data_IF_674394057180
#
_entry.id   IF_674394057180
#
_cell.length_a   1.000
_cell.length_b   1.000
_cell.length_c   1.000
_cell.angle_alpha   90.00
_cell.angle_beta   90.00
_cell.angle_gamma   90.00
#
_symmetry.space_group_name_H-M   'P 1'
#
loop_
_entity.id
_entity.type
_entity.pdbx_description
1 polymer ?
#
# COMPACT_ATOMS: atom_id res chain seq x y z
N UNK A 1 2.11 24.11 -17.04
CA UNK A 1 2.97 24.38 -17.91
C UNK A 1 4.32 23.70 -17.30
N UNK A 2 4.63 22.61 -18.09
CA UNK A 2 5.91 21.71 -18.06
C UNK A 2 6.46 20.79 -19.42
N UNK A 3 7.25 21.68 -20.17
CA UNK A 3 7.83 21.37 -21.43
C UNK A 3 8.12 19.77 -21.97
N UNK A 4 7.12 19.25 -22.63
CA UNK A 4 7.60 18.28 -23.83
C UNK A 4 8.78 18.81 -24.71
N UNK A 5 9.81 17.98 -24.11
CA UNK A 5 10.77 18.17 -25.25
C UNK A 5 10.61 17.15 -26.64
N UNK A 6 9.87 17.90 -27.53
CA UNK A 6 10.37 16.81 -28.84
C UNK A 6 11.62 16.84 -29.44
N UNK A 7 12.63 15.85 -29.40
CA UNK A 7 12.99 15.27 -30.10
C UNK A 7 13.46 15.35 -31.77
N UNK A 8 13.35 16.60 -32.46
CA UNK A 8 13.44 16.30 -33.90
C UNK A 8 15.01 15.99 -34.57
N UNK A 9 14.70 14.78 -35.25
CA UNK A 9 15.75 14.28 -35.68
C UNK A 9 15.81 14.68 -36.93
N UNK A 10 16.74 16.03 -37.41
CA UNK A 10 16.46 16.77 -38.32
C UNK A 10 17.93 15.57 -39.04
N UNK A 11 17.32 14.88 -40.39
CA UNK A 11 18.22 13.94 -41.22
C UNK A 11 18.30 14.73 -42.22
N UNK A 12 19.97 15.34 -42.34
CA UNK A 12 20.68 15.96 -43.61
C UNK A 12 20.90 15.30 -44.90
N UNK A 13 19.68 15.43 -45.39
CA UNK A 13 19.98 14.46 -47.44
C UNK A 13 21.16 15.33 -47.79
N UNK A 14 21.98 14.65 -47.85
CA UNK A 14 23.11 15.53 -48.78
C UNK A 14 23.06 14.94 -50.12
N UNK A 15 22.64 15.95 -51.30
CA UNK A 15 22.42 15.49 -52.85
C UNK A 15 24.13 14.89 -52.97
N UNK A 16 23.60 14.19 -53.69
CA UNK A 16 24.67 13.17 -54.56
C UNK A 16 24.59 14.00 -55.98
N UNK A 17 25.22 15.05 -56.56
CA UNK A 17 25.27 15.08 -57.79
C UNK A 17 26.12 13.98 -58.77
N UNK A 18 25.80 12.81 -59.54
CA UNK A 18 26.23 11.95 -60.07
C UNK A 18 26.00 12.05 -61.32
N UNK A 19 26.45 13.68 -62.24
CA UNK A 19 26.47 13.59 -63.74
C UNK A 19 26.59 12.59 -64.72
N UNK A 20 26.45 11.45 -65.02
CA UNK A 20 26.50 11.02 -66.37
C UNK A 20 24.95 11.27 -67.60
N UNK A 21 25.58 11.90 -68.42
CA UNK A 21 24.60 11.51 -69.71
C UNK A 21 24.81 10.11 -70.38
N UNK A 22 23.69 9.81 -70.91
CA UNK A 22 23.47 8.95 -72.05
C UNK A 22 21.90 9.34 -72.14
N UNK A 23 21.66 9.84 -73.31
CA UNK A 23 20.16 10.23 -73.92
C UNK A 23 19.68 8.97 -74.50
N UNK A 24 19.44 8.13 -73.28
CA UNK A 24 18.49 7.17 -73.90
C UNK A 24 16.78 7.67 -73.35
N UNK A 25 16.62 8.24 -74.65
CA UNK A 25 14.87 8.66 -73.89
C UNK A 25 13.94 7.42 -73.56
N UNK A 26 14.14 7.16 -72.51
CA UNK A 26 13.62 6.07 -71.79
C UNK A 26 11.91 6.91 -71.68
N UNK A 27 10.92 6.31 -72.41
CA UNK A 27 8.99 6.71 -72.38
C UNK A 27 8.93 6.93 -70.65
N UNK A 28 8.62 7.94 -70.29
CA UNK A 28 7.94 8.45 -69.03
C UNK A 28 7.41 7.22 -68.45
N UNK A 29 7.74 6.68 -67.44
CA UNK A 29 7.28 5.23 -66.66
C UNK A 29 6.10 5.75 -65.92
N UNK A 30 4.34 4.57 -66.79
CA UNK A 30 2.82 5.10 -66.12
C UNK A 30 3.33 5.39 -64.98
N UNK A 31 2.32 6.65 -64.77
CA UNK A 31 1.83 6.69 -63.28
C UNK A 31 1.34 5.63 -62.70
N UNK A 32 0.74 4.93 -63.24
CA UNK A 32 -0.46 3.52 -62.66
C UNK A 32 -1.30 4.42 -61.78
N UNK A 33 -2.22 3.06 -61.56
CA UNK A 33 -3.21 3.76 -60.46
C UNK A 33 -3.38 2.75 -59.68
N UNK A 34 -2.50 2.77 -58.48
CA UNK A 34 -3.11 1.92 -57.47
C UNK A 34 -4.25 2.05 -56.94
N UNK A 35 -5.32 0.73 -56.41
CA UNK A 35 -6.36 0.49 -56.26
C UNK A 35 -6.77 -0.49 -55.20
N UNK A 36 -7.31 -0.47 -53.96
CA UNK A 36 -7.32 -1.53 -52.83
C UNK A 36 -9.14 -2.02 -52.65
N UNK A 37 -8.96 -3.13 -52.07
CA UNK A 37 -10.29 -3.50 -51.50
C UNK A 37 -10.20 -3.92 -50.32
N UNK A 38 -10.88 -3.71 -49.14
CA UNK A 38 -10.89 -4.47 -47.91
C UNK A 38 -12.02 -5.07 -47.28
N UNK A 39 -11.87 -5.55 -45.96
CA UNK A 39 -12.79 -5.63 -45.34
C UNK A 39 -12.55 -5.09 -43.77
N UNK A 40 -13.40 -4.32 -43.51
CA UNK A 40 -13.85 -3.99 -42.06
C UNK A 40 -13.82 -5.70 -40.83
N UNK A 41 -13.53 -5.16 -39.73
CA UNK A 41 -13.36 -6.20 -38.53
C UNK A 41 -14.85 -6.32 -38.59
N UNK A 42 -15.77 -7.35 -38.60
CA UNK A 42 -17.22 -7.55 -38.18
C UNK A 42 -17.83 -7.62 -37.05
N UNK A 43 -16.61 -7.52 -35.21
CA UNK A 43 -17.41 -7.24 -34.88
C UNK A 43 -16.13 -6.23 -33.86
N UNK A 44 -16.55 -5.91 -33.15
CA UNK A 44 -15.85 -4.79 -32.02
C UNK A 44 -14.28 -5.74 -31.74
N UNK A 45 -13.15 -5.06 -32.03
CA UNK A 45 -11.70 -5.23 -31.39
C UNK A 45 -11.70 -4.38 -29.40
N UNK A 46 -10.69 -5.83 -28.97
CA UNK A 46 -10.69 -5.03 -27.58
C UNK A 46 -9.29 -4.24 -27.54
N UNK A 47 -8.96 -3.45 -26.72
CA UNK A 47 -7.91 -2.68 -26.46
C UNK A 47 -7.28 -3.44 -25.35
N UNK A 48 -5.30 -3.36 -26.29
CA UNK A 48 -4.70 -4.22 -25.43
C UNK A 48 -5.01 -5.82 -26.99
N UNK A 49 -6.06 -5.27 -27.57
CA UNK A 49 -6.06 -6.76 -29.25
C UNK A 49 -4.99 -6.00 -30.25
N UNK A 50 -4.97 -7.01 -31.11
CA UNK A 50 -4.49 -7.26 -32.36
C UNK A 50 -5.43 -6.78 -33.32
N UNK A 51 -5.66 -5.58 -34.41
CA UNK A 51 -6.35 -5.77 -34.94
C UNK A 51 -5.85 -6.21 -36.40
N UNK A 52 -6.63 -7.08 -37.44
CA UNK A 52 -5.97 -7.47 -38.40
C UNK A 52 -6.61 -7.45 -39.49
N UNK A 53 -6.42 -6.46 -40.86
CA UNK A 53 -7.00 -6.16 -41.70
C UNK A 53 -6.16 -6.84 -42.85
N UNK A 54 -7.59 -7.71 -43.79
CA UNK A 54 -7.05 -7.80 -45.26
C UNK A 54 -7.17 -6.79 -46.09
N UNK A 55 -6.28 -6.44 -47.10
CA UNK A 55 -6.26 -5.72 -48.11
C UNK A 55 -5.81 -6.13 -49.26
N UNK A 56 -6.88 -6.43 -50.16
CA UNK A 56 -6.52 -6.64 -51.61
C UNK A 56 -5.98 -5.56 -52.11
N UNK A 57 -4.69 -5.64 -52.93
CA UNK A 57 -4.13 -4.75 -53.55
C UNK A 57 -3.75 -4.56 -54.76
N UNK A 58 -4.13 -4.06 -55.88
CA UNK A 58 -3.60 -3.80 -57.16
C UNK A 58 -3.09 -2.59 -57.72
N UNK A 59 -2.54 -2.48 -59.11
CA UNK A 59 -2.24 -1.39 -59.63
C UNK A 59 -3.57 -1.54 -61.07
N UNK A 60 -4.25 -0.34 -61.43
CA UNK A 60 -5.04 -1.06 -62.47
C UNK A 60 -4.09 -0.35 -63.86
N UNK A 61 -3.08 0.11 -63.66
CA UNK A 61 -2.16 0.99 -64.72
C UNK A 61 -1.27 0.44 -64.90
N UNK A 62 -0.96 -1.34 -64.01
CA UNK A 62 0.10 -1.94 -64.74
C UNK A 62 1.31 -1.83 -64.06
N UNK A 63 1.40 -1.14 -63.05
CA UNK A 63 2.95 -0.08 -62.67
C UNK A 63 2.77 -1.03 -60.99
N UNK A 64 4.13 -1.47 -60.98
CA UNK A 64 4.43 -2.34 -60.21
C UNK A 64 3.91 -1.81 -58.20
N UNK A 65 3.48 -2.51 -57.71
CA UNK A 65 3.02 -1.99 -56.59
C UNK A 65 4.76 -2.20 -55.99
N UNK A 66 4.59 -1.06 -54.36
CA UNK A 66 5.62 -1.02 -53.85
C UNK A 66 5.47 -1.40 -52.20
N UNK A 67 4.51 -0.25 -51.72
CA UNK A 67 4.49 -0.79 -49.78
C UNK A 67 2.55 -0.16 -49.56
N UNK A 68 1.86 -0.90 -49.17
CA UNK A 68 1.41 -0.61 -48.16
C UNK A 68 1.63 -0.65 -46.81
N UNK A 69 1.21 0.87 -46.32
CA UNK A 69 1.05 1.60 -44.77
C UNK A 69 -0.14 1.25 -44.40
N UNK A 70 -0.37 1.10 -43.03
CA UNK A 70 -1.81 1.31 -42.32
C UNK A 70 -0.97 2.05 -41.56
N UNK A 71 -2.23 2.98 -40.40
CA UNK A 71 -1.67 3.53 -39.39
C UNK A 71 -3.06 3.70 -39.02
N UNK A 72 -3.00 3.39 -37.01
CA UNK A 72 -4.40 3.45 -36.18
C UNK A 72 -4.38 4.87 -36.26
N UNK A 73 -5.94 5.56 -35.94
CA UNK A 73 -5.47 6.77 -35.87
C UNK A 73 -6.54 6.72 -34.47
N UNK A 74 -6.79 7.31 -33.34
CA UNK A 74 -7.70 7.42 -31.89
C UNK A 74 -7.89 9.09 -32.23
N UNK A 75 -8.85 9.63 -32.54
CA UNK A 75 -9.38 11.06 -32.88
C UNK A 75 -8.29 11.84 -33.71
N UNK A 76 -7.87 11.00 -35.00
CA UNK A 76 -6.96 11.98 -35.41
C UNK A 76 -5.71 11.60 -35.50
N UNK A 77 -5.41 11.12 -34.51
CA UNK A 77 -3.86 10.94 -33.70
C UNK A 77 -3.62 9.25 -34.00
N UNK A 78 -2.28 9.01 -34.45
CA UNK A 78 -2.00 8.27 -34.94
C UNK A 78 -1.04 7.92 -33.43
N UNK A 79 -1.78 6.10 -33.36
CA UNK A 79 -1.42 5.25 -31.86
C UNK A 79 -0.63 3.94 -32.23
N UNK A 80 -0.97 3.64 -33.66
CA UNK A 80 0.27 2.74 -34.15
C UNK A 80 0.60 2.78 -35.46
N UNK A 81 1.57 1.78 -36.10
CA UNK A 81 1.78 1.92 -37.87
C UNK A 81 2.61 1.41 -38.06
N UNK A 82 2.04 0.59 -39.25
CA UNK A 82 2.87 -0.49 -40.26
C UNK A 82 2.93 -0.19 -41.15
N UNK A 83 4.02 -0.79 -42.05
CA UNK A 83 4.32 -0.76 -43.53
C UNK A 83 4.56 -1.70 -44.21
N UNK A 84 4.37 -2.10 -44.77
CA UNK A 84 4.32 -4.11 -45.79
C UNK A 84 4.80 -3.11 -47.15
N UNK A 85 6.10 -4.32 -47.87
CA UNK A 85 5.94 -4.18 -48.95
C UNK A 85 5.19 -5.35 -49.96
N UNK A 86 4.55 -4.53 -51.06
CA UNK A 86 4.03 -4.61 -51.59
C UNK A 86 4.50 -5.00 -52.87
N UNK A 87 4.59 -6.17 -53.47
CA UNK A 87 5.79 -6.16 -54.78
C UNK A 87 4.71 -6.47 -56.36
N UNK A 88 3.32 -7.28 -55.53
CA UNK A 88 2.86 -7.56 -56.85
C UNK A 88 1.03 -7.53 -56.35
N UNK A 89 -0.05 -8.01 -57.10
CA UNK A 89 -1.09 -7.55 -57.16
C UNK A 89 -2.01 -8.87 -56.35
N UNK A 90 -2.23 -8.77 -55.11
CA UNK A 90 -2.86 -9.65 -54.16
C UNK A 90 -3.31 -9.59 -52.77
N UNK A 91 -3.28 -10.40 -52.08
CA UNK A 91 -4.10 -9.96 -50.54
C UNK A 91 -2.61 -10.17 -49.76
N UNK A 92 -2.95 -9.01 -49.11
CA UNK A 92 -1.78 -8.53 -47.62
C UNK A 92 -2.79 -8.72 -46.67
N UNK A 93 -1.94 -8.90 -45.60
CA UNK A 93 -3.03 -8.47 -43.97
C UNK A 93 -1.56 -7.89 -43.23
N UNK A 94 -2.64 -6.77 -42.46
CA UNK A 94 -1.76 -5.50 -42.03
C UNK A 94 -2.34 -6.14 -40.61
N UNK A 95 -1.28 -5.95 -40.04
CA UNK A 95 -1.71 -6.23 -38.11
C UNK A 95 -1.22 -4.66 -37.56
N UNK A 96 -2.17 -4.19 -36.51
CA UNK A 96 -1.86 -3.24 -35.91
C UNK A 96 -2.16 -3.31 -34.16
N UNK A 97 -1.78 -2.64 -33.49
CA UNK A 97 -1.75 -3.15 -32.10
C UNK A 97 -2.82 -1.96 -31.82
N UNK A 98 -4.06 -2.61 -31.01
CA UNK A 98 -4.98 -1.77 -30.43
C UNK A 98 -4.47 -1.08 -29.17
N UNK A 99 -4.26 -0.03 -28.55
CA UNK A 99 -3.38 0.53 -27.23
C UNK A 99 -5.16 0.39 -26.31
N UNK A 100 -4.52 -0.29 -25.28
CA UNK A 100 -5.33 -0.19 -24.11
C UNK A 100 -4.75 1.41 -23.66
N UNK A 101 -5.56 2.51 -23.72
CA UNK A 101 -5.04 4.24 -23.41
C UNK A 101 -5.97 4.80 -22.36
N UNK A 102 -5.55 5.43 -21.46
CA UNK A 102 -6.08 6.16 -20.70
C UNK A 102 -7.21 6.85 -21.04
N UNK A 103 -8.42 6.92 -20.60
CA UNK A 103 -9.17 7.74 -20.77
C UNK A 103 -10.28 7.94 -21.96
N UNK A 104 -9.44 6.75 -22.78
CA UNK A 104 -10.28 6.33 -24.39
C UNK A 104 -11.32 6.19 -23.77
N UNK A 105 -13.02 6.22 -24.36
CA UNK A 105 -13.88 5.48 -24.35
C UNK A 105 -13.69 4.30 -25.27
N UNK A 106 -14.96 3.67 -25.61
CA UNK A 106 -15.45 2.44 -26.45
C UNK A 106 -15.99 3.40 -27.29
N UNK A 107 -16.06 2.78 -28.74
CA UNK A 107 -16.20 3.59 -29.69
C UNK A 107 -15.59 3.65 -31.35
N UNK A 108 -15.82 4.41 -32.37
CA UNK A 108 -14.92 3.73 -33.86
C UNK A 108 -13.58 4.96 -33.50
N UNK A 109 -12.85 3.59 -34.71
CA UNK A 109 -11.61 4.04 -34.46
C UNK A 109 -11.32 3.64 -36.18
N UNK A 110 -10.16 4.68 -36.43
CA UNK A 110 -10.03 4.97 -37.94
C UNK A 110 -8.90 3.92 -37.89
N UNK A 111 -8.88 3.61 -39.59
CA UNK A 111 -7.05 2.59 -39.82
C UNK A 111 -7.35 3.65 -41.33
N UNK A 112 -6.30 4.52 -41.23
CA UNK A 112 -5.87 5.11 -42.87
C UNK A 112 -5.04 4.07 -43.64
N UNK A 113 -5.30 3.17 -44.67
CA UNK A 113 -4.61 3.06 -45.22
C UNK A 113 -4.00 3.98 -46.52
N UNK A 114 -2.60 3.20 -47.06
CA UNK A 114 -1.91 4.31 -48.40
C UNK A 114 -1.48 2.79 -48.66
N UNK A 115 -1.43 2.69 -50.07
CA UNK A 115 -1.00 1.68 -51.37
C UNK A 115 -0.18 2.98 -51.94
N UNK A 116 1.10 2.03 -52.29
CA UNK A 116 1.70 2.84 -53.19
C UNK A 116 2.52 2.32 -53.98
N UNK A 117 2.85 2.60 -55.39
CA UNK A 117 3.38 2.11 -56.32
C UNK A 117 4.74 2.21 -56.91
N UNK A 118 5.72 2.04 -57.35
CA UNK A 118 7.21 1.83 -57.73
C UNK A 118 7.39 3.53 -58.52
N UNK A 119 6.49 3.84 -58.82
CA UNK A 119 6.21 5.67 -59.49
C UNK A 119 5.61 6.15 -58.60
N UNK A 120 5.42 6.02 -57.73
CA UNK A 120 5.44 7.18 -56.33
C UNK A 120 3.56 7.56 -56.33
N UNK A 121 3.13 7.08 -57.42
CA UNK A 121 1.60 7.37 -57.29
C UNK A 121 0.94 6.61 -56.02
N UNK A 122 0.12 7.34 -55.49
CA UNK A 122 -0.68 6.50 -53.96
C UNK A 122 -1.84 6.54 -53.82
N UNK A 123 -2.68 5.74 -53.78
CA UNK A 123 -4.43 6.05 -53.23
C UNK A 123 -4.19 5.60 -51.56
N UNK A 124 -5.32 6.74 -51.35
CA UNK A 124 -5.56 6.49 -49.63
C UNK A 124 -6.81 6.31 -49.17
N UNK A 125 -7.21 5.05 -48.44
CA UNK A 125 -8.38 4.85 -47.72
C UNK A 125 -8.59 4.86 -46.56
N UNK A 126 -9.62 5.21 -45.94
CA UNK A 126 -9.87 5.07 -44.47
C UNK A 126 -11.19 3.94 -44.32
N UNK A 127 -10.67 2.77 -43.14
CA UNK A 127 -11.86 2.12 -42.43
C UNK A 127 -11.94 2.50 -41.39
N UNK A 128 -13.41 2.29 -41.11
CA UNK A 128 -13.38 2.48 -39.17
C UNK A 128 -13.90 1.12 -39.08
N UNK A 129 -13.93 1.19 -37.59
CA UNK A 129 -14.07 -0.05 -37.07
C UNK A 129 -14.16 0.11 -35.68
N UNK A 130 -15.13 -0.48 -34.58
CA UNK A 130 -15.84 -0.29 -33.05
C UNK A 130 -14.28 -1.09 -32.10
N UNK A 131 -14.04 -0.40 -31.20
CA UNK A 131 -13.32 -1.07 -30.10
C UNK A 131 -13.71 -1.04 -28.64
N UNK A 132 -13.55 -1.89 -27.84
CA UNK A 132 -13.91 -1.76 -26.81
C UNK A 132 -12.94 -1.74 -25.46
N UNK A 133 -12.98 -1.05 -24.44
CA UNK A 133 -12.12 -1.80 -23.50
C UNK A 133 -12.65 -3.29 -22.86
N UNK A 134 -11.50 -4.06 -22.44
CA UNK A 134 -11.90 -4.98 -21.83
C UNK A 134 -12.28 -4.97 -20.38
N UNK A 135 -13.42 -5.71 -19.54
CA UNK A 135 -13.43 -5.76 -18.30
C UNK A 135 -12.87 -7.13 -17.61
N UNK A 136 -11.97 -7.04 -16.51
CA UNK A 136 -10.98 -7.61 -15.95
C UNK A 136 -11.75 -8.71 -15.05
N UNK A 137 -11.49 -9.87 -14.97
CA UNK A 137 -12.15 -11.25 -14.33
C UNK A 137 -11.15 -11.32 -13.23
N UNK A 138 -9.64 -11.41 -13.75
CA UNK A 138 -8.72 -11.70 -13.25
C UNK A 138 -7.49 -10.84 -12.85
N UNK A 139 -8.04 -9.52 -12.94
CA UNK A 139 -7.38 -8.37 -11.99
C UNK A 139 -7.05 -8.32 -10.67
N UNK A 140 -5.58 -8.45 -10.16
CA UNK A 140 -5.04 -8.37 -9.00
C UNK A 140 -4.28 -7.37 -8.70
N UNK A 141 -4.17 -6.80 -6.75
CA UNK A 141 -3.69 -5.89 -6.61
C UNK A 141 -2.43 -6.65 -5.94
N UNK A 142 -1.17 -6.26 -6.30
CA UNK A 142 0.18 -6.96 -5.85
C UNK A 142 0.58 -6.24 -4.92
N UNK A 143 1.22 -6.17 -3.45
CA UNK A 143 1.62 -5.61 -2.62
C UNK A 143 3.12 -5.58 -2.62
N UNK A 144 4.07 -5.07 -2.43
CA UNK A 144 5.37 -4.49 -2.23
C UNK A 144 5.99 -5.67 -1.81
N UNK A 145 5.57 -6.88 -1.05
CA UNK A 145 5.84 -8.09 -0.28
C UNK A 145 5.43 -9.22 -1.14
N UNK A 146 4.69 -9.18 -2.27
CA UNK A 146 4.64 -10.18 -3.25
C UNK A 146 3.43 -10.77 -3.28
N UNK A 147 2.50 -10.21 -1.62
CA UNK A 147 1.20 -10.59 -1.52
C UNK A 147 0.19 -10.32 -2.58
N UNK A 148 -0.59 -11.18 -3.24
CA UNK A 148 -1.61 -11.00 -4.46
C UNK A 148 -3.05 -11.10 -3.61
N UNK A 149 -3.83 -10.12 -4.26
CA UNK A 149 -5.16 -10.02 -3.58
C UNK A 149 -6.14 -9.70 -5.11
N UNK A 150 -6.69 -10.99 -5.49
CA UNK A 150 -7.93 -10.84 -6.10
C UNK A 150 -9.04 -9.41 -5.80
N UNK A 151 -9.60 -8.86 -6.88
CA UNK A 151 -9.63 -7.37 -7.10
C UNK A 151 -11.26 -7.67 -8.18
N UNK A 152 -12.58 -7.27 -7.29
CA UNK A 152 -13.58 -7.67 -7.86
C UNK A 152 -13.84 -5.91 -8.58
N UNK A 153 -14.62 -6.16 -9.62
CA UNK A 153 -15.21 -5.34 -10.08
C UNK A 153 -16.70 -4.91 -9.38
N UNK A 154 -16.69 -3.76 -8.83
CA UNK A 154 -17.73 -2.89 -8.17
C UNK A 154 -18.31 -1.86 -9.12
N UNK A 155 -17.67 -1.16 -10.66
CA UNK A 155 -18.48 -0.55 -11.12
C UNK A 155 -17.80 -0.62 -12.44
N UNK A 156 -18.35 -0.12 -13.78
CA UNK A 156 -17.75 0.14 -14.85
C UNK A 156 -15.95 0.21 -14.65
N UNK A 157 -15.28 -0.48 -15.02
CA UNK A 157 -13.67 -0.21 -15.10
C UNK A 157 -12.94 -0.27 -13.22
N UNK A 158 -14.03 0.09 -12.23
CA UNK A 158 -13.31 0.51 -11.04
C UNK A 158 -13.64 -1.07 -10.35
N UNK A 159 -12.24 -1.51 -9.99
CA UNK A 159 -12.35 -2.61 -8.68
C UNK A 159 -11.94 -2.66 -7.93
N UNK A 160 -11.96 -2.96 -6.69
CA UNK A 160 -11.58 -3.61 -5.07
C UNK A 160 -10.99 -4.24 -4.85
N UNK A 161 -9.77 -4.41 -3.91
CA UNK A 161 -9.96 -5.59 -3.46
C UNK A 161 -9.78 -5.04 -1.83
N UNK A 162 -9.75 -5.60 -0.80
CA UNK A 162 -10.05 -6.15 0.93
C UNK A 162 -8.66 -6.51 0.86
N UNK A 163 -7.81 -5.70 1.97
CA UNK A 163 -6.38 -6.06 2.72
C UNK A 163 -6.94 -6.40 4.33
N UNK A 164 -6.99 -7.49 4.70
CA UNK A 164 -7.27 -7.82 6.01
C UNK A 164 -6.65 -7.27 7.26
N UNK A 165 -5.18 -7.24 7.10
CA UNK A 165 -4.05 -6.32 8.01
C UNK A 165 -3.63 -5.50 6.72
N UNK A 166 -3.54 -4.23 7.18
CA UNK A 166 -2.44 -3.20 6.43
C UNK A 166 -1.50 -2.18 7.37
N UNK A 167 -0.25 -1.53 6.62
CA UNK A 167 0.05 -0.54 7.33
C UNK A 167 -0.74 0.91 7.31
N UNK A 168 -0.55 2.03 7.57
CA UNK A 168 -0.82 3.19 7.35
C UNK A 168 -0.07 3.26 6.02
N UNK A 169 1.02 3.40 5.52
CA UNK A 169 1.09 3.77 4.38
C UNK A 169 2.04 1.98 3.78
N UNK A 170 1.71 1.91 2.26
CA UNK A 170 2.00 0.74 1.79
C UNK A 170 2.14 1.15 0.52
N UNK A 171 2.74 -0.20 -0.78
CA UNK A 171 2.89 0.07 -1.74
C UNK A 171 2.38 -0.76 -2.36
N UNK A 172 2.36 -0.96 -3.76
CA UNK A 172 2.05 -2.48 -4.41
C UNK A 172 1.37 -1.57 -6.03
N UNK A 173 0.95 -2.61 -6.83
CA UNK A 173 0.99 -2.31 -8.08
C UNK A 173 -0.44 -3.24 -8.78
N UNK A 174 -1.19 -3.07 -9.66
CA UNK A 174 -1.94 -3.68 -10.06
C UNK A 174 -1.72 -5.10 -11.61
N UNK A 175 -2.00 -6.13 -11.62
CA UNK A 175 -1.84 -6.58 -12.63
C UNK A 175 -3.07 -7.89 -13.09
N UNK A 176 -3.29 -8.34 -14.41
CA UNK A 176 -4.02 -9.50 -14.90
C UNK A 176 -3.28 -10.78 -14.20
N UNK A 177 -3.71 -11.52 -13.64
CA UNK A 177 -3.35 -13.28 -13.74
C UNK A 177 -2.00 -13.57 -14.69
N UNK A 178 -2.91 -13.47 -16.20
CA UNK A 178 -2.21 -13.90 -16.93
C UNK A 178 -1.35 -12.90 -17.71
N UNK A 179 -0.74 -11.54 -16.57
CA UNK A 179 0.12 -10.81 -16.89
C UNK A 179 -0.11 -10.03 -18.01
N UNK A 180 -0.82 -9.96 -18.89
CA UNK A 180 -0.78 -9.26 -20.15
C UNK A 180 -1.48 -7.65 -19.86
N UNK A 181 -1.82 -7.49 -18.71
CA UNK A 181 -2.36 -5.87 -18.07
C UNK A 181 -1.17 -5.60 -17.10
N UNK A 182 -0.39 -4.63 -16.80
CA UNK A 182 0.25 -4.24 -15.31
C UNK A 182 -0.16 -3.24 -15.61
N UNK A 183 -0.41 -2.18 -14.42
CA UNK A 183 -0.58 -0.76 -14.07
C UNK A 183 0.21 -0.14 -12.44
N UNK A 184 1.07 -0.10 -12.84
CA UNK A 184 2.04 0.44 -11.87
C UNK A 184 2.98 1.77 -11.82
N UNK A 185 3.64 2.05 -11.13
CA UNK A 185 4.05 3.54 -11.04
C UNK A 185 5.79 3.54 -11.06
N UNK A 186 6.21 4.71 -11.91
CA UNK A 186 7.48 4.46 -12.10
C UNK A 186 7.81 6.04 -10.91
N UNK A 187 7.50 6.40 -10.39
CA UNK A 187 7.50 7.44 -9.23
C UNK A 187 6.48 7.65 -7.91
N UNK A 188 6.10 6.30 -7.96
CA UNK A 188 5.08 5.99 -6.58
C UNK A 188 3.66 7.30 -6.95
N UNK A 189 3.26 7.58 -7.49
CA UNK A 189 2.72 8.81 -7.72
C UNK A 189 1.78 8.72 -8.69
N UNK A 190 2.02 8.30 -10.00
CA UNK A 190 1.17 8.12 -11.20
C UNK A 190 0.84 6.69 -11.58
N UNK A 191 -0.13 5.88 -11.80
CA UNK A 191 0.07 4.99 -12.22
C UNK A 191 -0.14 4.88 -13.85
N UNK A 192 0.55 4.06 -14.58
CA UNK A 192 1.04 3.92 -16.14
C UNK A 192 0.65 2.50 -16.61
N UNK A 193 -0.01 1.92 -17.11
CA UNK A 193 0.17 0.69 -17.91
C UNK A 193 1.50 0.25 -18.48
N UNK A 194 2.25 -0.68 -18.58
CA UNK A 194 3.39 -1.29 -18.65
C UNK A 194 4.62 -1.09 -17.83
N UNK A 195 4.35 -0.56 -16.73
CA UNK A 195 5.05 -0.13 -15.32
C UNK A 195 4.66 -1.15 -14.60
N UNK A 196 5.67 -1.56 -14.03
CA UNK A 196 6.05 -2.37 -12.84
C UNK A 196 6.26 -2.01 -11.42
N UNK A 197 6.68 -0.63 -11.41
CA UNK A 197 7.06 -0.27 -10.13
C UNK A 197 5.74 -0.01 -9.19
N UNK A 198 6.23 0.36 -7.84
CA UNK A 198 5.15 0.22 -7.14
C UNK A 198 4.77 1.75 -6.53
N UNK A 199 3.10 1.86 -6.58
CA UNK A 199 2.28 2.99 -6.09
C UNK A 199 2.15 2.89 -4.95
N UNK A 200 2.12 4.40 -4.55
CA UNK A 200 2.19 4.34 -3.02
C UNK A 200 0.70 4.41 -2.38
N UNK A 201 0.48 3.96 -1.49
CA UNK A 201 -0.84 4.10 -0.59
C UNK A 201 -0.84 4.70 0.75
N UNK A 202 -1.69 5.68 0.73
CA UNK A 202 -2.23 5.63 2.46
C UNK A 202 -3.17 6.17 3.00
N UNK A 203 -3.42 5.27 3.85
CA UNK A 203 -4.82 5.13 4.68
C UNK A 203 -5.04 5.57 6.31
N UNK A 204 -6.16 5.78 6.35
CA UNK A 204 -6.56 6.61 7.92
C UNK A 204 -6.87 5.05 8.48
N UNK A 205 -6.96 3.88 7.86
CA UNK A 205 -7.78 2.25 8.51
C UNK A 205 -6.19 1.33 8.23
N UNK A 206 -5.92 1.12 9.49
CA UNK A 206 -5.01 -0.19 9.10
C UNK A 206 -5.35 -1.54 9.22
N UNK A 207 -6.32 -1.47 9.28
CA UNK A 207 -7.37 -3.15 8.58
C UNK A 207 -8.44 -3.14 8.05
N UNK A 208 -8.68 -3.84 7.22
CA UNK A 208 -9.81 -4.46 6.26
C UNK A 208 -9.62 -2.71 5.15
N UNK A 209 -8.35 -2.33 4.98
CA UNK A 209 -8.39 -1.26 3.67
C UNK A 209 -9.03 -1.66 2.54
N UNK A 210 -9.60 -1.17 2.03
CA UNK A 210 -10.62 -1.36 0.91
C UNK A 210 -9.43 -0.40 -0.34
N UNK A 211 -8.30 -1.15 -1.34
CA UNK A 211 -7.86 -0.76 -2.51
C UNK A 211 -8.76 -0.78 -3.54
N UNK A 212 -8.64 0.39 -4.26
CA UNK A 212 -9.69 0.50 -5.44
C UNK A 212 -8.81 1.15 -6.17
N UNK A 213 -8.99 0.57 -7.37
CA UNK A 213 -8.12 0.72 -8.82
C UNK A 213 -9.50 1.69 -10.00
N UNK A 214 -9.25 2.49 -10.61
CA UNK A 214 -10.37 2.42 -11.69
C UNK A 214 -8.96 2.69 -13.05
N UNK A 215 -9.45 1.69 -13.34
CA UNK A 215 -8.46 0.83 -14.75
C UNK A 215 -8.92 1.72 -15.71
N UNK A 216 -9.98 2.74 -16.00
CA UNK A 216 -10.32 3.79 -17.29
C UNK A 216 -9.29 4.80 -16.98
N UNK A 217 -9.05 5.18 -15.86
CA UNK A 217 -8.27 6.61 -15.48
C UNK A 217 -7.28 6.52 -14.59
N UNK A 218 -6.97 5.07 -14.71
CA UNK A 218 -5.60 4.95 -14.13
C UNK A 218 -5.77 5.56 -12.79
N UNK A 219 -6.47 5.88 -12.38
CA UNK A 219 -6.30 6.18 -10.99
C UNK A 219 -6.51 5.20 -9.62
N UNK A 220 -6.01 5.37 -8.74
CA UNK A 220 -5.82 4.45 -7.03
C UNK A 220 -6.09 4.72 -5.97
N UNK A 221 -6.59 4.21 -4.71
CA UNK A 221 -6.48 4.64 -3.44
C UNK A 221 -6.53 3.39 -2.62
N UNK A 222 -6.44 3.53 -1.22
CA UNK A 222 -6.90 5.39 -0.26
C UNK A 222 -5.43 6.31 -0.81
N UNK A 223 -5.54 7.19 -0.93
CA UNK A 223 -4.64 8.36 -0.73
C UNK A 223 -4.78 9.49 0.14
N UNK A 224 -5.20 8.97 1.70
CA UNK A 224 -5.92 10.13 2.24
C UNK A 224 -4.71 10.92 3.04
N UNK A 225 -5.30 12.49 3.32
CA UNK A 225 -4.36 13.22 4.25
C UNK A 225 -4.35 12.92 5.46
N UNK A 226 -3.28 12.20 5.93
CA UNK A 226 -3.66 11.72 7.57
C UNK A 226 -3.34 12.83 8.40
N UNK A 227 -3.65 13.00 9.73
CA UNK A 227 -3.89 14.05 10.47
C UNK A 227 -2.26 13.89 11.30
N UNK A 228 -1.13 15.73 11.44
CA UNK A 228 -0.31 15.45 12.08
C UNK A 228 -0.05 15.53 13.12
N UNK A 229 0.50 14.88 14.04
CA UNK A 229 0.41 15.36 15.70
C UNK A 229 1.82 15.72 15.90
N UNK A 230 2.04 17.13 16.49
CA UNK A 230 3.03 17.02 17.00
C UNK A 230 3.34 17.45 18.62
N UNK A 231 3.91 16.40 18.92
CA UNK A 231 4.81 15.77 20.04
C UNK A 231 6.44 16.59 20.61
N UNK A 232 5.85 17.59 21.15
CA UNK A 232 7.06 18.52 21.68
C UNK A 232 7.16 18.14 22.88
N UNK A 233 8.56 17.95 23.34
CA UNK A 233 9.09 17.60 24.86
C UNK A 233 9.99 18.95 25.18
N UNK A 234 9.89 19.31 26.05
CA UNK A 234 11.40 19.45 26.58
C UNK A 234 11.95 19.75 27.60
N UNK A 235 12.54 19.74 28.57
CA UNK A 235 13.61 19.18 29.96
C UNK A 235 13.07 20.50 31.06
N UNK A 236 11.62 21.03 31.26
CA UNK A 236 11.11 21.60 31.90
C UNK A 236 9.89 21.29 32.58
N UNK A 237 9.17 22.05 34.03
CA UNK A 237 8.27 21.22 34.35
C UNK A 237 6.97 21.23 33.57
N UNK A 238 6.64 22.32 32.78
CA UNK A 238 5.54 22.51 31.62
C UNK A 238 6.00 21.87 30.55
N UNK A 239 6.56 21.56 29.76
CA UNK A 239 7.70 20.84 28.53
C UNK A 239 7.62 19.28 28.95
N UNK A 240 7.58 18.90 29.91
CA UNK A 240 7.70 17.26 29.73
C UNK A 240 6.70 16.57 29.75
N UNK A 241 5.16 17.29 29.64
CA UNK A 241 3.97 16.36 29.45
C UNK A 241 3.26 17.03 28.40
N UNK A 242 2.76 15.89 27.72
CA UNK A 242 1.61 16.51 26.54
C UNK A 242 0.46 15.83 26.66
N UNK A 243 -0.57 16.48 26.10
CA UNK A 243 -2.05 15.70 26.67
C UNK A 243 -2.74 16.34 25.38
N UNK A 244 -3.45 15.50 24.72
CA UNK A 244 -4.31 15.53 23.44
C UNK A 244 -5.01 14.23 23.11
N UNK A 245 -5.86 14.81 22.30
CA UNK A 245 -6.50 13.72 21.44
C UNK A 245 -5.49 12.96 20.16
N UNK A 246 -5.37 12.08 20.13
CA UNK A 246 -4.36 11.24 18.69
C UNK A 246 -5.74 9.90 17.86
N UNK A 247 -5.24 10.64 16.50
CA UNK A 247 -6.14 8.97 16.44
C UNK A 247 -5.30 8.06 15.85
N UNK A 248 -5.89 6.77 15.70
CA UNK A 248 -5.52 5.63 15.02
C UNK A 248 -4.90 5.94 13.59
N UNK A 249 -3.48 5.35 13.75
CA UNK A 249 -2.93 5.87 12.58
C UNK A 249 -2.47 7.30 11.79
N UNK A 250 -2.76 7.95 13.12
CA UNK A 250 -2.02 9.21 12.69
C UNK A 250 -0.41 9.31 13.06
N UNK A 251 -0.20 10.69 11.93
CA UNK A 251 1.22 10.62 11.94
C UNK A 251 2.10 11.70 13.10
N UNK A 252 2.89 10.93 13.92
CA UNK A 252 3.52 11.73 15.08
C UNK A 252 4.76 12.26 14.98
N UNK A 253 5.20 13.50 15.15
CA UNK A 253 6.52 13.83 15.24
C UNK A 253 6.76 14.14 16.72
N UNK A 254 7.53 13.17 16.98
CA UNK A 254 8.20 13.05 18.33
C UNK A 254 9.57 14.13 18.45
N UNK A 255 9.06 15.23 19.16
CA UNK A 255 10.89 15.99 19.21
C UNK A 255 10.82 16.39 20.49
N UNK A 256 12.64 16.39 21.24
CA UNK A 256 12.95 16.75 22.65
C UNK A 256 13.78 18.04 22.51
N UNK A 257 13.56 19.08 22.80
CA UNK A 257 14.32 19.97 23.02
C UNK A 257 14.93 20.89 21.72
N UNK A 258 13.41 20.68 21.27
CA UNK A 258 13.53 20.55 19.79
C UNK A 258 13.77 20.22 18.41
N UNK A 259 14.71 19.13 18.67
CA UNK A 259 15.38 18.15 17.82
C UNK A 259 14.39 16.97 17.58
N UNK A 260 14.43 16.24 16.47
CA UNK A 260 13.91 14.97 16.50
C UNK A 260 14.44 14.01 17.84
N UNK A 261 13.54 13.04 17.87
CA UNK A 261 13.99 12.11 18.68
C UNK A 261 15.39 11.47 18.58
N UNK A 262 16.36 11.60 19.82
CA UNK A 262 17.34 10.93 19.11
C UNK A 262 17.40 9.82 19.73
N UNK A 263 18.21 8.97 18.92
CA UNK A 263 18.72 7.24 19.16
C UNK A 263 18.33 6.83 20.19
N UNK A 264 18.96 7.35 21.28
CA UNK A 264 19.30 6.95 22.69
C UNK A 264 17.97 7.07 23.60
N UNK A 265 16.78 7.74 23.19
CA UNK A 265 15.70 7.89 23.62
C UNK A 265 14.98 6.16 23.68
N UNK A 266 14.33 6.04 24.60
CA UNK A 266 12.80 4.48 24.18
C UNK A 266 11.69 5.24 24.16
N UNK A 267 11.35 4.93 22.67
CA UNK A 267 10.08 4.78 22.62
C UNK A 267 9.12 3.25 22.57
N UNK A 268 8.14 3.54 23.34
CA UNK A 268 7.35 2.23 23.36
C UNK A 268 6.87 1.59 21.63
N UNK A 269 7.27 1.00 21.17
CA UNK A 269 6.43 0.07 20.03
C UNK A 269 5.15 -0.24 20.02
N UNK A 270 4.60 -0.48 21.27
CA UNK A 270 3.47 -0.92 21.35
C UNK A 270 2.71 0.46 20.95
N UNK A 271 3.23 1.38 21.38
CA UNK A 271 2.52 2.92 21.09
C UNK A 271 2.54 3.82 19.72
N UNK A 272 3.68 3.49 19.14
CA UNK A 272 4.73 4.20 18.09
C UNK A 272 5.38 3.27 17.06
N UNK A 273 5.10 3.55 16.00
CA UNK A 273 5.90 2.71 15.29
C UNK A 273 6.59 3.37 14.27
N UNK A 274 8.05 3.46 14.25
CA UNK A 274 9.09 4.37 13.71
C UNK A 274 8.69 3.98 12.42
N UNK A 275 8.74 5.20 11.30
CA UNK A 275 8.35 5.09 9.75
C UNK A 275 10.14 5.15 9.38
N UNK A 276 9.95 5.25 8.01
CA UNK A 276 11.33 5.12 6.92
C UNK A 276 12.02 7.14 6.91
N UNK A 277 10.88 7.45 6.75
CA UNK A 277 11.36 9.16 7.09
C UNK A 277 11.10 9.77 8.18
N UNK A 278 11.25 9.02 9.04
CA UNK A 278 11.63 9.49 10.91
C UNK A 278 10.54 9.73 11.62
N UNK A 279 9.15 10.04 11.24
CA UNK A 279 8.15 9.96 11.77
C UNK A 279 7.68 8.79 12.29
N UNK A 280 6.98 9.03 12.91
CA UNK A 280 5.82 8.11 14.13
C UNK A 280 4.55 7.43 13.57
N UNK A 281 4.29 6.65 13.30
CA UNK A 281 2.91 5.58 13.65
C UNK A 281 2.09 5.73 14.84
N UNK A 282 0.92 6.49 15.16
CA UNK A 282 0.48 5.84 16.39
C UNK A 282 -0.64 4.70 15.79
N UNK A 283 -0.56 3.76 17.33
CA UNK A 283 -1.12 2.73 16.73
C UNK A 283 -2.33 2.18 17.84
N UNK A 284 -2.82 2.67 19.16
CA UNK A 284 -3.30 2.99 20.01
C UNK A 284 -4.73 3.23 19.38
N UNK A 285 -5.75 2.76 19.67
CA UNK A 285 -7.13 3.14 19.34
C UNK A 285 -7.30 4.97 19.36
N UNK A 286 -8.23 5.49 18.32
CA UNK A 286 -8.85 7.00 18.72
C UNK A 286 -8.78 7.49 20.01
N UNK A 287 -8.25 8.25 20.67
CA UNK A 287 -8.97 8.54 22.34
C UNK A 287 -7.46 9.92 22.86
N UNK A 288 -8.35 9.84 23.81
CA UNK A 288 -7.34 11.04 24.58
C UNK A 288 -6.13 11.04 25.44
N UNK A 289 -5.12 10.88 25.38
CA UNK A 289 -3.50 10.22 26.18
C UNK A 289 -3.06 11.55 26.67
N UNK A 290 -2.24 11.09 27.67
CA UNK A 290 -0.88 11.85 28.46
C UNK A 290 0.27 10.95 27.38
N UNK A 291 1.00 11.72 27.07
CA UNK A 291 2.40 11.48 26.76
C UNK A 291 3.32 12.42 27.64
N UNK A 292 4.18 11.54 28.39
CA UNK A 292 4.91 11.72 29.80
C UNK A 292 6.43 11.24 29.21
N UNK A 293 7.30 12.54 28.98
CA UNK A 293 8.85 12.50 28.86
C UNK A 293 9.87 12.40 29.91
N UNK A 294 10.17 11.25 30.31
CA UNK A 294 11.35 10.80 31.46
C UNK A 294 12.71 11.25 30.75
N UNK A 295 12.87 12.61 31.16
CA UNK A 295 14.82 12.45 30.48
C UNK A 295 15.43 12.23 31.46
N UNK A 296 15.21 11.69 32.53
CA UNK A 296 16.21 11.06 33.36
C UNK A 296 16.25 9.33 32.91
N UNK A 297 15.20 8.65 32.85
CA UNK A 297 15.48 7.50 32.08
C UNK A 297 15.57 7.52 30.60
N UNK A 298 15.48 8.74 29.70
CA UNK A 298 14.83 8.96 28.18
C UNK A 298 14.04 8.64 27.45
N UNK A 299 12.90 7.97 28.23
CA UNK A 299 11.76 7.23 27.44
C UNK A 299 10.03 8.11 27.62
N UNK A 300 9.39 7.36 27.02
CA UNK A 300 8.24 8.49 27.35
C UNK A 300 7.34 7.12 27.63
N UNK A 301 6.64 7.59 28.77
CA UNK A 301 5.29 7.02 29.78
C UNK A 301 4.02 7.54 29.13
N UNK A 302 3.33 6.36 28.71
CA UNK A 302 2.19 6.83 28.15
C UNK A 302 0.58 6.18 28.41
N UNK A 303 -0.21 6.92 28.37
CA UNK A 303 -1.33 6.05 28.83
C UNK A 303 -2.70 6.95 28.61
N UNK A 304 -4.05 6.06 28.58
CA UNK A 304 -5.14 6.85 28.04
C UNK A 304 -5.67 7.55 29.32
N UNK A 305 -6.92 8.40 28.88
CA UNK A 305 -7.00 9.84 29.75
C UNK A 305 -8.75 9.78 29.43
N UNK A 306 -9.65 10.24 30.75
CA UNK A 306 -10.92 9.87 31.04
C UNK A 306 -11.06 11.41 31.38
N UNK A 307 -11.05 12.82 30.34
CA UNK A 307 -11.41 14.06 30.63
C UNK A 307 -9.44 14.13 31.26
N UNK A 308 -9.81 14.93 32.68
CA UNK A 308 -8.53 15.38 33.49
C UNK A 308 -7.59 14.02 33.92
N UNK A 309 -8.46 13.14 33.80
CA UNK A 309 -7.60 11.72 35.12
C UNK A 309 -7.45 10.39 34.27
N UNK A 310 -6.64 10.05 34.25
CA UNK A 310 -6.35 8.34 34.05
C UNK A 310 -7.55 7.36 34.21
N UNK A 311 -7.51 6.84 32.68
CA UNK A 311 -8.85 6.27 32.27
C UNK A 311 -8.75 5.15 33.11
N UNK A 312 -9.95 4.70 33.68
CA UNK A 312 -9.98 3.14 34.71
C UNK A 312 -10.90 2.41 33.18
N UNK A 313 -10.76 1.12 33.70
CA UNK A 313 -11.43 0.06 33.08
C UNK A 313 -12.74 0.05 32.96
N UNK A 314 -13.86 -0.11 32.38
CA UNK A 314 -15.24 -0.11 32.42
C UNK A 314 -15.68 -1.18 32.34
N UNK A 315 -17.39 -1.96 32.90
CA UNK A 315 -18.07 -2.74 32.99
C UNK A 315 -18.03 -3.26 31.61
N UNK A 316 -18.00 -2.63 30.38
CA UNK A 316 -18.12 -3.34 29.39
C UNK A 316 -16.61 -4.07 28.87
N UNK A 317 -15.48 -3.56 29.26
CA UNK A 317 -14.29 -3.99 28.99
C UNK A 317 -13.68 -3.20 28.07
N UNK A 318 -14.02 -1.65 27.89
CA UNK A 318 -13.55 -1.03 27.35
C UNK A 318 -12.62 0.15 28.33
N UNK A 319 -12.30 1.42 27.62
CA UNK A 319 -10.75 1.99 28.63
C UNK A 319 -9.35 1.38 28.88
N UNK A 320 -9.00 1.60 30.01
CA UNK A 320 -7.57 1.06 30.01
C UNK A 320 -6.95 -0.17 30.99
N UNK A 321 -6.21 -0.73 30.58
CA UNK A 321 -5.68 -2.00 31.31
C UNK A 321 -4.14 -1.59 31.86
N UNK A 322 -4.25 -1.91 32.94
CA UNK A 322 -2.72 -1.34 33.97
C UNK A 322 -1.92 -2.96 34.12
N UNK A 323 -0.33 -2.50 34.10
CA UNK A 323 0.35 -3.93 34.84
C UNK A 323 0.39 -2.56 35.96
N UNK A 324 0.38 -3.63 37.44
CA UNK A 324 0.70 -3.32 38.71
C UNK A 324 1.61 -4.45 39.16
N UNK A 325 2.95 -4.62 39.37
CA UNK A 325 3.81 -5.70 39.03
C UNK A 325 4.78 -4.87 40.62
N UNK A 326 5.29 -6.23 40.97
CA UNK A 326 6.51 -6.52 41.99
C UNK A 326 7.78 -5.75 41.04
N UNK A 327 8.39 -7.41 41.38
CA UNK A 327 9.80 -6.73 40.13
C UNK A 327 9.61 -7.85 39.27
N UNK A 328 9.98 -7.22 37.93
CA UNK A 328 10.43 -7.97 36.82
C UNK A 328 9.34 -7.41 35.19
N UNK A 329 8.88 -6.21 35.76
CA UNK A 329 8.33 -5.74 34.78
C UNK A 329 8.29 -4.66 34.61
N UNK A 330 8.70 -3.52 33.82
CA UNK A 330 8.57 -2.20 33.67
C UNK A 330 9.10 -1.52 32.44
N UNK A 331 8.72 0.02 32.26
CA UNK A 331 9.43 0.51 31.17
C UNK A 331 10.07 1.79 31.54
N UNK A 332 11.09 2.12 30.43
CA UNK A 332 12.07 1.22 29.38
C UNK A 332 12.81 0.21 30.01
N UNK A 333 12.91 -0.02 31.29
CA UNK A 333 13.58 -1.11 31.73
C UNK A 333 13.02 -1.42 32.99
N UNK A 334 13.14 -2.83 33.46
CA UNK A 334 12.22 -3.52 34.72
C UNK A 334 12.86 -2.78 36.07
N UNK A 335 13.50 -1.95 35.94
CA UNK A 335 14.46 -1.74 37.01
C UNK A 335 14.03 0.07 36.86
N UNK A 336 14.17 0.63 36.06
CA UNK A 336 14.21 2.24 36.05
C UNK A 336 13.00 3.36 36.45
N UNK A 337 11.97 2.71 37.39
CA UNK A 337 10.99 3.22 38.04
C UNK A 337 10.51 2.21 39.57
N UNK A 338 10.14 3.06 40.55
CA UNK A 338 9.79 2.13 41.71
C UNK A 338 9.03 1.37 41.01
N UNK A 339 8.93 -0.55 41.03
CA UNK A 339 8.80 -1.45 40.87
C UNK A 339 8.38 -2.30 41.38
N UNK A 340 8.25 -2.19 43.16
CA UNK A 340 7.49 -3.08 43.60
C UNK A 340 6.26 -2.32 44.41
N UNK A 341 5.15 -3.15 43.60
CA UNK A 341 3.89 -3.14 44.36
C UNK A 341 3.53 -1.38 44.31
N UNK A 342 4.27 -0.29 44.08
CA UNK A 342 4.02 0.88 43.79
C UNK A 342 2.95 1.35 42.79
N UNK A 343 2.23 2.30 43.01
CA UNK A 343 0.60 2.37 42.39
C UNK A 343 0.97 3.81 41.57
N UNK A 344 0.01 4.20 40.55
CA UNK A 344 0.42 5.62 40.05
C UNK A 344 0.97 5.60 38.51
N UNK A 345 0.40 6.46 37.61
CA UNK A 345 1.16 6.86 36.29
C UNK A 345 2.77 6.68 36.35
N UNK A 346 3.38 6.92 37.25
CA UNK A 346 5.05 7.27 37.55
C UNK A 346 5.31 5.52 37.46
N UNK A 347 4.43 4.58 38.15
CA UNK A 347 5.24 3.44 38.21
C UNK A 347 4.49 2.42 36.94
N UNK A 348 3.15 2.48 37.22
CA UNK A 348 2.01 1.87 36.69
C UNK A 348 2.89 1.66 34.81
N UNK A 349 2.49 0.20 34.37
CA UNK A 349 2.45 0.20 32.82
C UNK A 349 0.84 0.12 32.34
N UNK A 350 0.78 1.13 31.52
CA UNK A 350 -0.40 1.18 30.81
C UNK A 350 -0.10 0.41 29.82
N UNK A 351 -1.16 -0.64 29.68
CA UNK A 351 -1.33 -1.00 28.06
C UNK A 351 -1.74 -0.64 26.87
N UNK A 352 -1.05 -0.91 25.67
CA UNK A 352 -1.84 -0.10 24.85
C UNK A 352 -3.06 -0.89 24.12
N UNK A 353 -4.25 0.17 24.44
CA UNK A 353 -5.55 -0.58 23.73
C UNK A 353 -4.82 -0.63 21.71
N UNK A 354 -4.96 -1.64 21.37
CA UNK A 354 -4.81 -1.82 20.08
C UNK A 354 -5.88 -2.12 19.30
N UNK A 355 -7.06 -2.43 19.85
CA UNK A 355 -8.51 -2.55 19.39
C UNK A 355 -9.85 -2.15 20.87
N UNK A 356 -10.59 -1.61 20.29
CA UNK A 356 -11.47 -1.93 21.47
C UNK A 356 -11.59 -3.08 22.48
N UNK A 357 -11.64 -3.17 23.62
CA UNK A 357 -11.77 -4.39 24.43
C UNK A 357 -10.15 -5.13 24.31
N UNK A 358 -9.10 -5.11 23.68
CA UNK A 358 -7.56 -5.46 23.47
C UNK A 358 -6.65 -4.72 23.63
N UNK A 359 -5.56 -5.40 24.85
CA UNK A 359 -5.02 -4.47 25.59
C UNK A 359 -3.59 -5.47 25.09
N UNK A 360 -2.14 -5.03 25.23
CA UNK A 360 -0.97 -5.03 24.40
C UNK A 360 0.26 -4.55 25.03
N UNK A 361 0.99 -5.12 25.54
CA UNK A 361 2.31 -4.83 26.08
C UNK A 361 3.43 -6.16 25.63
N UNK A 362 4.54 -5.04 24.69
CA UNK A 362 5.44 -5.88 24.52
C UNK A 362 6.82 -5.98 25.48
N UNK A 363 6.79 -6.88 26.00
CA UNK A 363 8.39 -7.23 26.66
C UNK A 363 9.59 -7.82 26.63
N UNK A 364 11.04 -7.33 26.06
CA UNK A 364 11.98 -7.82 25.99
C UNK A 364 12.79 -8.00 27.69
N UNK A 365 13.12 -9.63 27.57
CA UNK A 365 13.83 -10.33 28.95
C UNK A 365 15.35 -9.29 28.62
N UNK A 366 15.67 -9.07 30.08
CA UNK A 366 17.05 -8.59 30.18
C UNK A 366 16.48 -7.10 30.26
N UNK A 367 15.41 -5.96 29.44
CA UNK A 367 15.18 -5.43 29.23
C UNK A 367 13.68 -4.49 30.35
N UNK A 368 12.58 -4.95 29.25
CA UNK A 368 11.29 -4.28 30.41
C UNK A 368 10.99 -5.56 30.86
N UNK A 369 11.50 -6.76 31.02
CA UNK A 369 11.13 -8.48 31.47
C UNK A 369 12.26 -8.55 32.35
N UNK A 370 12.41 -9.04 33.48
CA UNK A 370 13.18 -9.89 34.03
C UNK A 370 13.34 -10.88 33.97
N UNK A 371 14.62 -12.01 33.91
CA UNK A 371 14.60 -13.46 33.53
C UNK A 371 14.04 -14.35 34.41
N UNK A 372 14.17 -14.03 35.93
CA UNK A 372 13.83 -14.40 36.73
C UNK A 372 13.03 -14.00 37.67
N UNK A 373 11.96 -14.42 38.96
CA UNK A 373 11.19 -13.58 39.67
C UNK A 373 9.97 -12.40 39.40
N UNK A 374 9.23 -12.93 38.09
CA UNK A 374 8.61 -12.24 37.24
C UNK A 374 7.34 -12.58 38.45
N UNK A 375 6.98 -11.52 38.67
CA UNK A 375 5.41 -11.33 39.59
C UNK A 375 4.68 -10.36 39.39
N UNK A 376 3.82 -9.99 38.93
CA UNK A 376 2.59 -8.59 38.56
C UNK A 376 1.18 -9.28 38.05
N UNK A 377 0.45 -8.25 38.41
CA UNK A 377 -0.94 -8.43 38.22
C UNK A 377 -1.69 -7.30 36.82
N UNK A 378 -2.48 -7.53 36.39
CA UNK A 378 -3.74 -7.07 35.81
C UNK A 378 -4.87 -6.29 36.45
N UNK A 379 -4.83 -4.70 36.34
CA UNK A 379 -5.25 -3.55 36.81
C UNK A 379 -6.46 -3.20 36.09
N UNK A 380 -7.92 -2.68 36.73
CA UNK A 380 -8.53 -1.41 35.12
C UNK A 380 -8.30 -0.29 36.13
N UNK A 381 -7.77 0.17 36.71
CA UNK A 381 -6.94 1.35 37.08
C UNK A 381 -5.46 1.51 37.66
N UNK A 382 -4.85 2.61 37.13
CA UNK A 382 -3.29 3.37 37.69
C UNK A 382 -3.60 3.59 39.23
N UNK A 383 -3.76 2.06 40.15
CA UNK A 383 -3.66 2.11 41.37
C UNK A 383 -4.61 0.92 42.02
N UNK A 384 -4.72 0.40 43.53
CA UNK A 384 -4.87 -0.60 43.82
C UNK A 384 -6.69 -0.56 43.20
N UNK A 385 -7.56 -1.75 42.89
CA UNK A 385 -8.91 -2.06 42.64
C UNK A 385 -9.18 -2.15 41.42
N UNK A 386 -10.00 -2.62 40.79
CA UNK A 386 -10.50 -3.75 39.82
C UNK A 386 -9.90 -4.49 39.15
N UNK A 387 -9.23 -5.40 40.21
CA UNK A 387 -7.94 -6.57 40.13
C UNK A 387 -8.30 -7.25 39.46
N UNK A 388 -7.80 -8.26 38.43
CA UNK A 388 -7.94 -9.46 37.61
C UNK A 388 -7.22 -10.40 38.25
N UNK A 389 -8.40 -11.40 38.88
CA UNK A 389 -7.70 -12.53 39.24
C UNK A 389 -8.57 -13.70 38.72
N UNK A 390 -7.23 -15.25 39.34
CA UNK A 390 -7.55 -15.99 38.32
C UNK A 390 -9.09 -16.87 38.88
N UNK A 391 -9.61 -16.94 40.13
CA UNK A 391 -10.78 -16.99 40.26
C UNK A 391 -11.11 -16.56 41.55
N UNK A 392 -12.73 -16.43 41.82
CA UNK A 392 -13.75 -15.85 42.87
C UNK A 392 -13.32 -14.37 42.52
N UNK A 393 -13.76 -13.81 41.48
CA UNK A 393 -13.46 -12.14 41.43
C UNK A 393 -14.68 -12.11 40.62
N UNK A 394 -15.31 -11.11 39.87
CA UNK A 394 -15.98 -10.47 39.28
C UNK A 394 -14.87 -10.51 37.61
N UNK A 395 -13.82 -9.84 38.20
CA UNK A 395 -12.69 -9.49 36.74
C UNK A 395 -12.03 -10.74 36.65
N UNK A 396 -12.13 -11.69 35.71
CA UNK A 396 -11.70 -13.22 35.92
C UNK A 396 -10.59 -13.31 34.49
N UNK A 397 -9.49 -13.22 34.81
CA UNK A 397 -8.34 -13.64 33.58
C UNK A 397 -7.76 -14.95 34.14
N UNK A 398 -7.53 -15.38 32.38
CA UNK A 398 -6.88 -16.55 32.35
C UNK A 398 -5.64 -16.97 31.07
N UNK A 399 -4.84 -18.01 31.13
CA UNK A 399 -3.98 -18.66 29.90
C UNK A 399 -3.99 -19.72 29.89
N UNK A 400 -3.42 -19.72 28.30
CA UNK A 400 -3.46 -21.18 27.86
C UNK A 400 -1.65 -21.01 27.52
N UNK A 401 -1.20 -19.78 28.11
CA UNK A 401 0.46 -19.51 27.82
C UNK A 401 1.29 -20.91 28.69
N UNK A 402 2.53 -21.58 27.50
CA UNK A 402 3.59 -22.21 28.27
C UNK A 402 4.50 -21.93 28.79
N UNK A 403 4.56 -20.15 29.02
CA UNK A 403 5.57 -19.42 29.50
C UNK A 403 4.92 -19.19 30.82
N UNK A 404 3.87 -18.40 30.75
CA UNK A 404 3.34 -17.79 32.01
C UNK A 404 2.34 -18.22 32.45
N UNK A 405 1.70 -18.36 33.71
CA UNK A 405 0.72 -18.66 34.72
C UNK A 405 0.09 -17.60 35.30
N UNK A 406 -1.38 -17.93 35.79
CA UNK A 406 -2.41 -17.07 36.03
C UNK A 406 -2.27 -17.90 37.93
N UNK A 407 -2.18 -17.17 38.70
CA UNK A 407 -2.03 -17.40 40.03
C UNK A 407 -3.35 -17.65 40.65
N UNK A 408 -4.19 -18.51 41.36
CA UNK A 408 -5.14 -18.87 41.67
C UNK A 408 -5.09 -19.01 43.28
N UNK A 409 -3.80 -18.25 44.39
CA UNK A 409 -4.20 -18.04 45.70
C UNK A 409 -3.46 -19.91 45.88
N UNK A 410 -2.80 -20.54 44.94
CA UNK A 410 -2.27 -21.73 45.76
C UNK A 410 -1.18 -22.06 45.25
N UNK A 411 -0.21 -21.59 45.98
CA UNK A 411 1.04 -21.40 45.51
C UNK A 411 1.31 -20.05 44.96
N UNK A 412 0.64 -19.60 44.21
CA UNK A 412 0.92 -18.06 43.34
C UNK A 412 -0.44 -17.04 43.79
N UNK A 413 -0.27 -15.92 44.08
CA UNK A 413 -1.10 -15.31 44.69
C UNK A 413 -2.37 -15.19 43.46
N UNK A 414 -3.54 -14.70 44.14
CA UNK A 414 -4.91 -15.28 43.49
C UNK A 414 -4.29 -13.80 42.12
N UNK A 415 -4.31 -14.10 41.01
CA UNK A 415 -4.13 -13.05 39.57
C UNK A 415 -2.89 -13.05 39.32
N UNK A 416 -2.11 -13.29 40.29
CA UNK A 416 -0.27 -12.70 39.88
C UNK A 416 -0.43 -13.71 38.67
N UNK A 417 0.72 -12.44 37.36
CA UNK A 417 1.44 -13.23 36.52
C UNK A 417 2.71 -13.88 36.94
N UNK A 418 2.98 -15.02 36.92
CA UNK A 418 4.63 -15.67 37.15
C UNK A 418 4.72 -16.59 36.55
N UNK A 419 6.02 -17.62 36.46
CA UNK A 419 6.59 -17.51 34.98
C UNK A 419 6.22 -19.31 35.53
N UNK A 420 5.95 -20.06 34.71
CA UNK A 420 5.39 -21.50 35.10
C UNK A 420 6.91 -22.11 35.71
N UNK A 421 6.49 -23.16 36.39
CA UNK A 421 7.59 -24.23 36.33
C UNK A 421 8.22 -24.65 35.52
N UNK A 422 10.01 -24.68 35.62
CA UNK A 422 10.58 -25.43 34.45
C UNK A 422 11.21 -24.36 33.46
N UNK A 423 10.12 -23.01 33.32
CA UNK A 423 10.62 -21.80 32.08
C UNK A 423 11.72 -21.02 32.85
N UNK A 424 12.88 -21.10 31.76
CA UNK A 424 14.12 -20.36 31.63
C UNK A 424 13.84 -19.33 30.25
N UNK A 425 13.65 -17.59 31.29
CA UNK A 425 13.98 -16.58 29.95
C UNK A 425 15.24 -16.33 29.61
N UNK A 426 15.30 -16.80 28.13
CA UNK A 426 16.53 -15.39 27.99
C UNK A 426 16.68 -14.26 27.51
N UNK A 427 17.83 -13.52 27.40
CA UNK A 427 17.89 -12.23 27.40
C UNK A 427 18.16 -11.75 25.87
N UNK A 428 17.06 -10.99 25.74
CA UNK A 428 17.10 -10.70 24.38
C UNK A 428 15.88 -11.34 23.66
N UNK A 429 15.05 -11.89 24.06
CA UNK A 429 13.77 -12.92 23.94
C UNK A 429 12.60 -11.75 24.20
N UNK A 430 11.64 -11.64 23.40
CA UNK A 430 10.57 -10.51 23.24
C UNK A 430 8.98 -11.60 23.38
N UNK A 431 8.25 -11.02 24.47
CA UNK A 431 7.11 -11.52 24.56
C UNK A 431 6.12 -10.51 24.27
N UNK A 432 4.99 -10.98 23.34
CA UNK A 432 4.20 -9.83 23.20
C UNK A 432 3.05 -10.68 24.12
N UNK A 433 2.41 -9.66 25.46
CA UNK A 433 1.20 -9.86 25.84
C UNK A 433 0.18 -9.59 25.50
N UNK A 434 -1.13 -9.97 25.33
CA UNK A 434 -2.49 -9.45 24.83
C UNK A 434 -3.51 -9.94 25.97
N UNK A 435 -3.75 -9.04 26.66
CA UNK A 435 -5.32 -9.45 26.99
C UNK A 435 -6.60 -8.91 26.48
N UNK A 436 -7.40 -10.13 26.18
CA UNK A 436 -8.84 -9.68 25.36
C UNK A 436 -9.62 -9.69 26.16
N UNK A 437 -10.58 -8.54 26.46
CA UNK A 437 -11.63 -8.77 26.89
C UNK A 437 -12.66 -8.80 25.98
N UNK A 438 -13.06 -8.97 25.07
CA UNK A 438 -13.89 -9.29 23.88
C UNK A 438 -15.11 -9.74 24.43
N UNK A 439 -14.76 -11.02 25.20
CA UNK A 439 -15.99 -11.79 25.69
C UNK A 439 -16.38 -11.25 27.46
N UNK A 440 -16.20 -10.67 27.49
CA UNK A 440 -16.45 -9.53 29.05
C UNK A 440 -15.48 -9.97 30.03
N UNK A 441 -15.69 -8.66 30.80
CA UNK A 441 -14.03 -8.85 31.83
C UNK A 441 -14.40 -9.60 32.56
N UNK A 442 -15.25 -10.75 32.79
CA UNK A 442 -15.62 -11.50 33.91
C UNK A 442 -14.37 -13.02 33.03
N UNK A 443 -14.37 -12.96 31.57
CA UNK A 443 -13.83 -14.11 31.19
C UNK A 443 -12.51 -13.62 29.76
N UNK A 444 -11.54 -12.67 30.77
CA UNK A 444 -10.23 -12.30 30.03
C UNK A 444 -9.40 -13.28 29.77
N UNK A 445 -8.99 -13.19 28.61
CA UNK A 445 -7.71 -14.21 28.10
C UNK A 445 -6.69 -12.91 27.73
N UNK A 446 -5.56 -13.95 28.43
CA UNK A 446 -4.48 -13.34 28.23
C UNK A 446 -3.46 -14.73 27.22
N UNK A 447 -3.00 -13.70 26.11
CA UNK A 447 -2.39 -14.42 24.84
C UNK A 447 -1.28 -13.94 24.73
N UNK A 448 0.09 -14.74 25.14
CA UNK A 448 1.31 -14.74 24.81
C UNK A 448 2.38 -15.26 23.83
N UNK A 449 3.10 -14.86 23.17
CA UNK A 449 3.26 -15.00 21.60
C UNK A 449 4.94 -14.66 21.89
N UNK A 450 5.72 -15.17 21.96
CA UNK A 450 7.43 -15.13 21.65
C UNK A 450 7.30 -14.72 19.84
N UNK A 451 7.84 -13.60 19.78
CA UNK A 451 8.63 -12.97 18.84
C UNK A 451 9.81 -13.23 18.32
#
# INVERSE_FOLDING_TARGET
MKHIRYYIMALLALPLMASCGDDDYSAPTPAGNPVMSYTAPATAVWMGDEVEVKVNCKDDGGVALSTLKANLLFSGQSVDETTIRTKEAGEYTVKLKVPYAQNVPDGKVDIQLTLQNVSTKSNTETLSFDIKRPHFNNLQFVSADGVKYDMTEKSDFVYQAVLPSSKKTFKGYFATKDGKFVFGSSTGKDISLGETGNFNFTSENMSDVVVTFDAKNYTAGPTDVLPVTMLDFADSDAGKTWVGDIKQGATCNLTVNGNNLPDDWYYDSDWFQKEEDGSYTFKAITGRYTILADFTHKSFRIWTMNGSEPMSLNGDGTGALWIIGNEGVNKPTWDAVNHSWWTGVDSDVCLTPIKDKVYQVTLTVGKQLRATGVDFKFFGQANWGIEFKGKDNSHLISTESEVFGIGDGNGHDNGNVYLKDGVELKDGETYVLTVDLTAGVDKAVLKVEKK
#
